data_IF_001361251475
#
_entry.id   IF_001361251475
#
_cell.length_a   1.000
_cell.length_b   1.000
_cell.length_c   1.000
_cell.angle_alpha   90.00
_cell.angle_beta   90.00
_cell.angle_gamma   90.00
#
_symmetry.space_group_name_H-M   'P 1'
#
loop_
_entity.id
_entity.type
_entity.pdbx_description
1 polymer ?
#
# COMPACT_ATOMS: atom_id res chain seq x y z
N UNK A 1 39.28 46.17 41.63
CA UNK A 1 37.60 45.76 41.47
C UNK A 1 37.94 45.08 40.38
N UNK A 2 38.30 43.52 39.51
CA UNK A 2 37.38 42.56 39.90
C UNK A 2 36.51 42.54 38.97
N UNK A 3 37.00 41.18 38.10
CA UNK A 3 37.67 40.07 38.17
C UNK A 3 37.01 39.37 37.15
N UNK A 4 38.02 38.93 36.11
CA UNK A 4 37.47 37.96 35.12
C UNK A 4 37.83 36.36 35.32
N UNK A 5 36.87 35.61 35.58
CA UNK A 5 36.82 34.29 35.83
C UNK A 5 37.00 33.37 34.42
N UNK A 6 38.59 32.82 34.70
CA UNK A 6 38.71 31.59 33.62
C UNK A 6 37.49 30.35 33.85
N UNK A 7 37.22 30.03 33.18
CA UNK A 7 36.62 28.72 33.42
C UNK A 7 36.75 27.63 32.21
N UNK A 8 38.22 27.12 32.44
CA UNK A 8 38.46 26.01 31.70
C UNK A 8 37.93 24.51 32.46
N UNK A 9 37.07 24.01 31.25
CA UNK A 9 36.76 23.17 31.43
C UNK A 9 36.64 21.88 30.15
N UNK A 10 37.96 21.48 30.37
CA UNK A 10 37.65 19.77 29.97
C UNK A 10 36.73 19.67 28.88
N UNK A 11 36.81 19.60 27.38
CA UNK A 11 36.67 18.25 26.51
C UNK A 11 37.22 17.41 27.02
N UNK A 12 36.89 16.09 27.63
CA UNK A 12 37.00 15.01 27.69
C UNK A 12 36.53 13.90 26.97
N UNK A 13 37.15 13.99 25.50
CA UNK A 13 36.95 12.57 24.67
C UNK A 13 36.60 11.37 25.31
N UNK A 14 35.19 11.38 25.17
CA UNK A 14 34.12 10.30 25.90
C UNK A 14 34.11 9.26 24.31
N UNK A 15 35.91 8.93 24.17
CA UNK A 15 35.87 8.26 22.88
C UNK A 15 35.53 7.04 23.94
N UNK A 16 34.80 6.55 24.97
CA UNK A 16 34.38 5.01 24.86
C UNK A 16 34.71 3.67 24.04
N UNK A 17 35.76 3.58 23.64
CA UNK A 17 36.39 2.18 22.84
C UNK A 17 35.13 1.34 24.15
N UNK A 18 33.86 0.79 23.21
CA UNK A 18 33.52 -0.45 23.73
C UNK A 18 34.36 -1.41 23.86
N UNK A 19 34.33 -2.37 25.26
CA UNK A 19 35.30 -3.11 24.67
C UNK A 19 34.64 -4.69 23.91
N UNK A 20 35.42 -5.22 23.12
CA UNK A 20 35.46 -6.38 22.12
C UNK A 20 35.66 -7.10 22.97
N UNK A 21 35.22 -8.54 22.63
CA UNK A 21 35.30 -9.69 23.53
C UNK A 21 34.74 -10.11 24.76
N UNK A 22 33.68 -9.48 26.04
CA UNK A 22 33.34 -10.11 26.86
C UNK A 22 32.26 -11.40 25.94
N UNK A 23 32.35 -12.69 26.33
CA UNK A 23 31.49 -13.42 25.53
C UNK A 23 30.25 -13.53 26.48
N UNK A 24 29.04 -12.88 26.04
CA UNK A 24 27.66 -12.78 26.55
C UNK A 24 27.25 -14.24 26.95
N UNK A 25 27.54 -14.69 28.22
CA UNK A 25 26.57 -16.01 28.82
C UNK A 25 25.37 -15.98 28.39
N UNK A 26 24.57 -15.81 27.43
CA UNK A 26 23.31 -16.49 27.20
C UNK A 26 23.18 -18.00 26.80
N UNK A 27 22.20 -18.93 27.30
CA UNK A 27 21.78 -20.32 27.00
C UNK A 27 21.76 -20.43 25.70
N UNK A 28 22.45 -21.49 25.11
CA UNK A 28 22.51 -21.90 23.73
C UNK A 28 21.07 -22.21 23.39
N UNK A 29 20.52 -21.38 21.85
CA UNK A 29 19.40 -22.11 21.62
C UNK A 29 20.07 -23.24 20.63
N UNK A 30 19.46 -24.50 20.76
CA UNK A 30 19.81 -25.64 19.79
C UNK A 30 18.94 -25.78 18.49
N UNK A 31 19.19 -24.85 17.66
CA UNK A 31 18.52 -25.02 16.64
C UNK A 31 18.81 -26.11 15.70
N UNK A 32 19.89 -26.71 15.78
CA UNK A 32 20.41 -28.45 15.04
C UNK A 32 20.59 -29.25 16.46
N UNK A 33 20.06 -30.03 17.23
CA UNK A 33 20.91 -31.09 18.22
C UNK A 33 22.26 -31.69 17.67
N UNK A 34 22.48 -32.10 16.38
CA UNK A 34 23.62 -32.22 15.60
C UNK A 34 24.81 -30.64 15.12
N UNK A 35 24.22 -29.42 15.69
CA UNK A 35 24.78 -28.50 15.18
C UNK A 35 26.33 -28.56 14.74
N UNK A 36 27.43 -27.70 14.23
CA UNK A 36 28.62 -27.86 14.27
C UNK A 36 29.23 -26.32 13.86
N UNK A 37 28.31 -25.55 14.59
CA UNK A 37 28.57 -24.30 14.61
C UNK A 37 27.64 -23.56 15.53
N UNK A 38 28.72 -21.96 16.18
CA UNK A 38 27.75 -21.39 17.10
C UNK A 38 27.58 -20.33 16.58
N UNK A 39 26.54 -19.27 16.21
CA UNK A 39 26.32 -18.11 15.82
C UNK A 39 25.86 -17.58 17.24
N UNK A 40 26.39 -16.04 17.26
CA UNK A 40 26.32 -15.69 18.41
C UNK A 40 26.24 -14.14 17.74
N UNK A 41 25.05 -13.57 17.87
CA UNK A 41 24.25 -12.23 17.81
C UNK A 41 23.62 -11.71 18.73
N UNK A 42 24.14 -10.87 18.94
CA UNK A 42 23.61 -9.68 20.17
C UNK A 42 23.82 -10.75 21.36
N UNK A 43 22.85 -10.49 21.91
CA UNK A 43 22.26 -11.53 23.12
C UNK A 43 22.08 -12.80 22.62
N UNK A 44 21.78 -13.38 21.23
CA UNK A 44 21.06 -14.39 20.87
C UNK A 44 22.38 -15.31 20.24
N UNK A 45 22.03 -16.81 20.86
CA UNK A 45 23.56 -17.77 20.61
C UNK A 45 22.95 -19.02 20.64
N UNK A 46 23.34 -19.32 18.96
CA UNK A 46 22.44 -20.11 17.96
C UNK A 46 23.28 -21.25 17.70
N UNK A 47 22.69 -22.64 18.20
CA UNK A 47 23.92 -23.68 17.71
C UNK A 47 23.00 -23.97 16.51
N UNK A 48 24.02 -24.58 15.13
CA UNK A 48 23.20 -24.39 13.69
C UNK A 48 23.63 -25.80 13.07
N UNK A 49 23.95 -26.10 12.04
CA UNK A 49 24.40 -26.44 10.98
C UNK A 49 24.86 -25.77 9.93
N UNK A 50 25.99 -25.68 10.14
CA UNK A 50 27.15 -24.72 8.95
C UNK A 50 26.24 -25.35 7.14
N UNK A 51 26.19 -26.71 7.13
CA UNK A 51 25.77 -27.35 5.68
C UNK A 51 24.46 -26.60 5.46
N UNK A 52 23.52 -26.41 6.33
CA UNK A 52 22.10 -25.61 6.36
C UNK A 52 22.35 -24.38 5.64
N UNK A 53 23.32 -23.81 6.30
CA UNK A 53 23.64 -22.67 5.93
C UNK A 53 23.97 -22.14 4.75
N UNK A 54 25.01 -22.76 4.38
CA UNK A 54 25.86 -22.77 3.27
C UNK A 54 24.86 -23.01 1.72
N UNK A 55 23.81 -23.58 2.22
CA UNK A 55 22.76 -24.41 0.92
C UNK A 55 21.70 -23.04 0.79
N UNK A 56 21.15 -22.53 1.69
CA UNK A 56 19.82 -21.85 2.03
C UNK A 56 20.92 -20.21 1.68
N UNK A 57 22.28 -20.11 2.26
CA UNK A 57 22.62 -18.78 2.51
C UNK A 57 23.82 -18.23 1.95
N UNK A 58 24.08 -17.63 0.26
CA UNK A 58 25.58 -17.73 -0.23
C UNK A 58 26.09 -16.87 0.51
N UNK A 59 26.17 -16.06 1.45
CA UNK A 59 26.95 -15.31 2.39
C UNK A 59 27.63 -16.51 3.25
N UNK A 60 27.02 -17.30 4.45
CA UNK A 60 27.79 -18.00 5.07
C UNK A 60 28.41 -19.49 4.09
N UNK A 61 27.85 -19.74 2.41
CA UNK A 61 28.75 -20.28 2.00
C UNK A 61 30.06 -19.49 1.71
N UNK A 62 30.00 -18.56 1.89
CA UNK A 62 31.64 -17.51 1.32
C UNK A 62 32.07 -17.69 2.58
N UNK A 63 31.56 -17.06 3.61
CA UNK A 63 31.98 -16.66 4.80
C UNK A 63 32.80 -17.99 5.71
N UNK A 64 32.28 -19.26 5.46
CA UNK A 64 32.82 -20.37 5.85
C UNK A 64 33.97 -21.53 4.62
N UNK A 65 34.01 -20.78 3.84
CA UNK A 65 35.09 -21.57 3.01
C UNK A 65 36.50 -21.07 3.89
N UNK A 66 37.36 -22.10 3.50
CA UNK A 66 38.93 -22.02 4.22
C UNK A 66 39.24 -21.08 3.26
N UNK A 67 40.49 -20.00 4.71
CA UNK A 67 41.08 -19.40 3.58
C UNK A 67 40.78 -17.83 3.20
N UNK A 68 39.13 -18.15 2.71
CA UNK A 68 38.19 -16.43 2.62
C UNK A 68 38.81 -15.39 4.03
N UNK A 69 38.29 -16.09 4.70
CA UNK A 69 38.66 -14.92 5.94
C UNK A 69 38.30 -15.52 7.04
N UNK A 70 38.91 -14.74 8.26
CA UNK A 70 39.80 -15.22 9.45
C UNK A 70 38.22 -15.97 10.38
N UNK A 71 36.89 -16.04 9.99
CA UNK A 71 36.04 -16.66 9.92
C UNK A 71 35.86 -18.37 9.37
N UNK A 72 37.04 -18.48 8.77
CA UNK A 72 36.89 -19.16 8.21
C UNK A 72 38.23 -20.57 8.40
N UNK A 73 38.66 -19.66 9.44
CA UNK A 73 40.29 -20.38 9.78
C UNK A 73 39.92 -21.71 10.56
N UNK A 74 38.96 -21.74 11.62
CA UNK A 74 38.23 -22.78 12.31
C UNK A 74 37.00 -23.29 11.07
N UNK A 75 37.05 -23.95 11.13
CA UNK A 75 36.28 -24.99 10.31
C UNK A 75 34.88 -25.40 11.54
N UNK A 76 33.99 -25.37 10.84
CA UNK A 76 32.36 -25.79 11.48
C UNK A 76 33.30 -27.26 12.36
N UNK A 77 32.83 -27.91 13.72
CA UNK A 77 33.34 -29.68 14.21
C UNK A 77 32.12 -29.73 14.87
N UNK A 78 31.16 -30.79 14.76
CA UNK A 78 30.42 -30.91 16.01
C UNK A 78 31.06 -31.28 17.48
N UNK A 79 31.93 -31.99 17.61
CA UNK A 79 32.21 -32.40 18.62
C UNK A 79 33.08 -31.05 19.37
N UNK A 80 33.50 -30.19 18.90
CA UNK A 80 33.31 -28.73 19.51
C UNK A 80 33.32 -27.69 18.62
N UNK A 81 32.18 -27.04 18.12
CA UNK A 81 31.73 -26.00 17.38
C UNK A 81 32.30 -24.80 17.23
N UNK A 82 33.13 -24.42 16.94
CA UNK A 82 33.62 -22.68 17.11
C UNK A 82 32.38 -21.71 16.97
N UNK A 83 32.82 -20.16 17.81
CA UNK A 83 32.05 -19.77 18.30
C UNK A 83 32.09 -18.35 16.86
N UNK A 84 31.36 -17.81 16.20
CA UNK A 84 31.48 -16.79 15.19
C UNK A 84 30.44 -15.70 15.66
N UNK A 85 31.05 -14.61 16.16
CA UNK A 85 30.21 -13.48 16.20
C UNK A 85 29.56 -12.96 15.21
N UNK A 86 28.40 -12.53 14.62
CA UNK A 86 27.83 -11.25 13.33
C UNK A 86 27.47 -10.48 14.55
N UNK A 87 27.76 -9.15 13.78
CA UNK A 87 27.34 -7.58 13.93
C UNK A 87 26.27 -7.63 13.30
N UNK A 88 24.73 -7.96 13.80
CA UNK A 88 23.50 -7.32 13.13
C UNK A 88 22.88 -6.71 14.62
N UNK A 89 22.05 -5.68 13.75
CA UNK A 89 21.45 -4.61 14.65
C UNK A 89 19.73 -5.52 15.27
N UNK A 90 19.57 -6.47 14.32
CA UNK A 90 18.52 -7.15 14.64
C UNK A 90 18.50 -8.43 14.70
N UNK A 91 18.85 -9.10 16.04
CA UNK A 91 19.38 -10.43 16.18
C UNK A 91 18.12 -11.52 16.50
N UNK A 92 16.95 -10.75 16.97
CA UNK A 92 15.18 -11.41 17.09
C UNK A 92 15.08 -12.27 15.24
N UNK A 93 15.04 -10.87 14.78
CA UNK A 93 14.84 -11.26 12.99
C UNK A 93 15.64 -12.01 12.35
N UNK A 94 17.15 -11.78 13.09
CA UNK A 94 18.51 -12.92 12.14
C UNK A 94 17.76 -14.76 12.89
N UNK A 95 17.68 -14.74 14.00
CA UNK A 95 17.32 -15.68 15.00
C UNK A 95 15.65 -16.30 14.36
N UNK A 96 14.59 -15.76 13.88
CA UNK A 96 13.80 -16.03 12.60
C UNK A 96 14.12 -16.74 11.67
N UNK A 97 14.88 -16.23 10.91
CA UNK A 97 15.63 -16.24 9.73
C UNK A 97 16.55 -18.03 10.20
N UNK A 98 17.36 -18.10 10.96
CA UNK A 98 18.01 -18.82 11.34
C UNK A 98 16.89 -20.43 11.51
N UNK A 99 15.54 -20.44 12.00
CA UNK A 99 14.80 -20.84 12.85
C UNK A 99 14.35 -21.26 11.38
N UNK A 100 13.58 -20.41 10.48
CA UNK A 100 13.24 -20.78 9.28
C UNK A 100 14.19 -21.75 8.47
N UNK A 101 15.51 -21.60 8.02
CA UNK A 101 16.38 -22.48 7.47
C UNK A 101 16.56 -23.73 8.10
N UNK A 102 16.71 -23.86 9.66
CA UNK A 102 16.85 -25.00 9.91
C UNK A 102 15.23 -25.94 10.32
N UNK A 103 14.26 -25.79 9.54
CA UNK A 103 12.70 -25.77 9.89
C UNK A 103 12.12 -26.15 11.12
N UNK A 104 13.08 -25.08 11.99
CA UNK A 104 12.28 -25.12 13.00
C UNK A 104 10.59 -24.20 13.15
N UNK A 105 10.11 -25.08 14.07
CA UNK A 105 8.11 -24.25 14.36
C UNK A 105 8.90 -22.65 14.60
N UNK A 106 8.09 -21.73 13.87
CA UNK A 106 8.79 -20.10 13.97
C UNK A 106 6.94 -19.31 13.33
N UNK A 107 7.08 -18.32 14.14
CA UNK A 107 5.84 -17.45 14.26
C UNK A 107 6.01 -16.33 13.59
N UNK A 108 4.82 -15.87 12.68
CA UNK A 108 5.20 -14.31 11.85
C UNK A 108 5.90 -13.44 12.33
N UNK A 109 6.64 -12.26 11.97
CA UNK A 109 6.84 -11.19 12.50
C UNK A 109 5.71 -10.71 13.00
N UNK A 110 5.86 -9.84 14.13
CA UNK A 110 5.08 -9.44 15.11
C UNK A 110 4.58 -7.90 14.36
N UNK A 111 5.00 -7.50 13.70
CA UNK A 111 5.08 -6.04 12.89
C UNK A 111 5.35 -5.98 11.78
N UNK A 112 4.66 -4.89 10.94
CA UNK A 112 5.21 -5.07 9.20
C UNK A 112 7.02 -4.30 9.58
N UNK A 113 7.09 -3.63 10.56
CA UNK A 113 8.36 -2.96 10.47
C UNK A 113 9.43 -4.40 10.50
N UNK A 114 9.19 -4.93 11.40
CA UNK A 114 9.70 -6.53 11.50
C UNK A 114 9.67 -7.43 9.95
N UNK A 115 8.61 -6.90 9.12
CA UNK A 115 8.71 -7.48 7.56
C UNK A 115 10.06 -6.82 6.87
N UNK A 116 10.19 -5.48 7.53
CA UNK A 116 11.04 -4.95 6.35
C UNK A 116 12.49 -5.25 6.82
N UNK A 117 12.63 -5.38 8.48
CA UNK A 117 13.78 -5.79 8.76
C UNK A 117 14.03 -7.41 8.25
N UNK A 118 12.83 -7.70 7.99
CA UNK A 118 13.47 -9.38 7.44
C UNK A 118 13.90 -9.27 6.21
N UNK A 119 13.11 -8.55 5.21
CA UNK A 119 13.28 -8.50 3.91
C UNK A 119 14.76 -7.72 3.75
N UNK A 120 15.41 -6.63 4.58
CA UNK A 120 16.47 -6.11 4.53
C UNK A 120 17.58 -7.27 4.53
N UNK A 121 17.44 -7.91 6.02
CA UNK A 121 18.53 -8.99 6.15
C UNK A 121 18.44 -10.20 5.13
N UNK A 122 17.31 -11.05 4.85
CA UNK A 122 17.40 -11.70 3.51
C UNK A 122 17.83 -10.86 1.86
N UNK A 123 17.96 -9.68 2.05
CA UNK A 123 18.76 -9.68 0.95
C UNK A 123 20.03 -9.50 0.88
N UNK A 124 20.42 -8.85 2.15
CA UNK A 124 21.86 -8.69 2.68
C UNK A 124 22.45 -10.01 2.12
N UNK A 125 21.69 -10.80 3.01
CA UNK A 125 22.67 -12.30 3.52
C UNK A 125 22.07 -13.27 2.26
N UNK A 126 21.51 -12.99 1.11
CA UNK A 126 21.18 -13.27 -0.14
C UNK A 126 20.03 -14.48 0.46
N UNK A 127 19.29 -14.84 1.03
CA UNK A 127 18.73 -16.56 1.97
C UNK A 127 17.08 -16.13 2.00
N UNK A 128 16.64 -14.97 0.57
CA UNK A 128 15.43 -15.12 0.58
C UNK A 128 14.27 -16.19 -0.55
N UNK A 129 15.19 -17.49 -0.83
CA UNK A 129 14.43 -18.12 -1.46
C UNK A 129 13.90 -19.15 -0.55
N UNK A 130 14.75 -19.97 0.78
CA UNK A 130 14.36 -20.22 1.41
C UNK A 130 13.02 -19.57 2.30
N UNK A 131 13.02 -18.41 2.68
CA UNK A 131 12.18 -17.76 3.28
C UNK A 131 10.83 -17.52 2.27
N UNK A 132 10.73 -17.47 1.31
CA UNK A 132 9.60 -16.35 0.22
C UNK A 132 8.56 -17.36 0.32
N UNK A 133 8.39 -18.73 0.80
CA UNK A 133 7.08 -19.53 0.94
C UNK A 133 6.61 -19.00 2.95
N UNK A 134 7.13 -18.97 3.48
CA UNK A 134 6.80 -18.76 4.57
C UNK A 134 6.39 -17.02 4.70
N UNK A 135 6.73 -16.20 4.48
CA UNK A 135 6.70 -14.83 3.78
C UNK A 135 5.25 -14.68 3.11
N UNK A 136 5.01 -14.95 2.07
CA UNK A 136 3.79 -15.14 1.32
C UNK A 136 2.67 -15.56 1.99
N UNK A 137 2.93 -16.32 2.79
CA UNK A 137 1.37 -17.21 3.67
C UNK A 137 1.66 -16.44 5.25
N UNK A 138 2.48 -16.08 5.65
CA UNK A 138 2.54 -14.61 6.21
C UNK A 138 1.82 -13.42 5.76
N UNK A 139 1.68 -12.83 5.10
CA UNK A 139 1.64 -11.65 4.03
C UNK A 139 -0.12 -12.19 4.33
N UNK A 140 -0.55 -12.77 3.86
CA UNK A 140 -1.92 -13.26 3.29
C UNK A 140 -2.89 -12.76 4.55
N UNK A 141 -2.54 -13.13 5.55
CA UNK A 141 -3.38 -12.88 7.06
C UNK A 141 -3.32 -11.11 6.89
N UNK A 142 -2.90 -10.22 5.81
CA UNK A 142 -2.86 -9.15 6.21
C UNK A 142 -4.23 -8.53 5.47
N UNK A 143 -4.80 -7.73 5.87
CA UNK A 143 -6.03 -6.87 4.93
C UNK A 143 -4.97 -5.42 4.28
N UNK A 144 -4.57 -5.68 3.08
CA UNK A 144 -4.35 -4.83 2.10
C UNK A 144 -4.74 -3.25 2.26
N UNK A 145 -5.86 -3.29 2.22
CA UNK A 145 -7.04 -2.24 1.83
C UNK A 145 -7.04 -1.31 3.66
N UNK A 146 -6.08 -1.97 4.35
CA UNK A 146 -6.23 -0.91 6.23
C UNK A 146 -4.77 -0.60 6.16
N UNK A 147 -3.91 -0.60 5.39
CA UNK A 147 -2.60 -0.59 5.24
C UNK A 147 -2.33 1.21 4.99
N UNK A 148 -0.91 2.05 6.07
CA UNK A 148 -0.76 3.19 5.33
C UNK A 148 0.10 2.94 4.02
N UNK A 149 0.17 4.20 3.51
CA UNK A 149 1.51 4.28 2.24
C UNK A 149 2.56 3.45 2.60
N UNK A 150 3.52 3.63 3.77
CA UNK A 150 4.09 3.23 4.19
C UNK A 150 4.81 1.66 4.41
N UNK A 151 3.34 1.34 5.39
CA UNK A 151 3.01 -0.16 5.39
C UNK A 151 2.59 -0.47 4.35
N UNK A 152 2.52 -0.60 2.81
CA UNK A 152 2.32 -0.98 1.91
C UNK A 152 3.36 -0.53 0.78
N UNK A 153 4.49 0.31 0.81
CA UNK A 153 6.09 0.41 0.49
C UNK A 153 6.15 -1.03 1.63
N UNK A 154 6.20 -0.83 2.54
CA UNK A 154 7.07 -2.16 3.03
C UNK A 154 6.65 -3.63 2.67
N UNK A 155 5.69 -3.62 2.17
CA UNK A 155 5.39 -5.07 1.43
C UNK A 155 5.93 -4.99 -0.11
N UNK A 156 5.47 -3.37 -0.17
CA UNK A 156 6.24 -3.63 -2.08
C UNK A 156 7.63 -4.15 -1.78
N UNK A 157 8.41 -3.62 -1.11
CA UNK A 157 9.69 -4.16 -0.73
C UNK A 157 9.95 -5.54 -0.33
N UNK A 158 9.23 -6.15 0.46
CA UNK A 158 8.95 -7.79 0.81
C UNK A 158 9.12 -8.54 -0.37
N UNK A 159 7.82 -8.28 -0.99
CA UNK A 159 7.46 -8.72 -2.31
C UNK A 159 8.35 -8.48 -3.33
N UNK A 160 8.95 -7.91 -3.52
CA UNK A 160 10.16 -7.46 -4.51
C UNK A 160 11.42 -8.62 -3.74
N UNK A 161 11.65 -8.50 -3.04
CA UNK A 161 13.08 -9.50 -2.33
C UNK A 161 12.74 -10.86 -2.05
N UNK A 162 11.63 -11.42 -2.15
CA UNK A 162 11.12 -12.55 -1.80
C UNK A 162 10.40 -13.15 -2.90
N UNK A 163 10.56 -12.37 -4.01
CA UNK A 163 9.86 -12.78 -5.70
C UNK A 163 8.17 -13.13 -5.87
N UNK A 164 7.87 -12.25 -4.89
CA UNK A 164 6.20 -12.40 -4.87
C UNK A 164 5.76 -11.71 -5.86
N UNK A 165 5.72 -12.70 -7.02
CA UNK A 165 5.03 -11.79 -8.28
C UNK A 165 3.54 -11.20 -7.52
N UNK A 166 2.79 -12.22 -7.39
CA UNK A 166 1.22 -11.41 -6.89
C UNK A 166 0.99 -10.45 -6.05
N UNK A 167 1.87 -10.76 -4.61
CA UNK A 167 1.78 -9.44 -3.85
C UNK A 167 2.66 -8.48 -4.24
N UNK A 168 3.21 -8.31 -5.21
CA UNK A 168 3.90 -7.29 -5.72
C UNK A 168 3.10 -6.47 -6.60
N UNK A 169 2.46 -7.26 -7.61
CA UNK A 169 1.38 -6.84 -8.29
C UNK A 169 -0.14 -6.05 -7.08
N UNK A 170 -0.31 -6.65 -6.33
CA UNK A 170 -1.41 -6.48 -5.57
C UNK A 170 -0.95 -4.94 -4.71
N UNK A 171 -0.12 -5.12 -4.45
CA UNK A 171 0.42 -3.96 -3.28
C UNK A 171 0.90 -2.40 -4.15
N UNK A 172 1.24 -2.79 -5.78
CA UNK A 172 1.33 -1.67 -6.22
C UNK A 172 -0.14 -0.82 -6.50
N UNK A 173 -0.78 -1.57 -6.52
CA UNK A 173 -2.40 -1.40 -7.56
C UNK A 173 -2.29 -0.22 -6.42
N UNK A 174 -2.47 -1.26 -4.81
CA UNK A 174 -2.98 -0.49 -3.95
C UNK A 174 -2.50 1.20 -3.66
N UNK A 175 -0.86 0.87 -3.60
CA UNK A 175 -0.21 2.24 -3.25
C UNK A 175 -0.45 2.79 -4.28
N UNK A 176 -0.74 2.45 -5.82
CA UNK A 176 -1.11 3.83 -6.23
C UNK A 176 -2.50 4.19 -6.39
N UNK A 177 -3.33 3.99 -5.86
CA UNK A 177 -4.51 4.15 -5.25
C UNK A 177 -4.42 5.15 -4.08
N UNK A 178 -3.46 5.07 -3.39
CA UNK A 178 -3.41 5.71 -1.87
C UNK A 178 -2.27 6.82 -1.95
N UNK A 179 -1.36 6.77 -2.48
CA UNK A 179 -0.23 7.91 -3.02
C UNK A 179 -0.79 9.20 -3.18
N UNK A 180 -0.81 10.28 -2.60
CA UNK A 180 -0.64 11.53 -3.37
C UNK A 180 0.68 12.18 -4.11
N UNK A 181 0.72 13.38 -4.63
CA UNK A 181 1.45 13.68 -5.64
C UNK A 181 3.00 14.39 -4.94
N UNK A 182 2.85 14.36 -3.54
CA UNK A 182 3.73 15.16 -2.30
C UNK A 182 4.54 13.35 -2.12
N UNK A 183 3.21 12.67 -1.62
CA UNK A 183 4.57 11.63 -1.39
C UNK A 183 4.88 10.75 -1.93
N UNK A 184 4.91 10.85 -3.42
CA UNK A 184 5.06 10.51 -4.80
C UNK A 184 6.55 10.78 -4.74
N UNK A 185 6.38 12.46 -4.51
CA UNK A 185 7.51 12.98 -4.56
C UNK A 185 8.69 12.72 -3.51
N UNK A 186 8.42 12.23 -2.75
CA UNK A 186 9.18 12.57 -1.08
C UNK A 186 9.61 10.59 -1.35
N UNK A 187 8.86 9.91 -1.95
CA UNK A 187 9.48 8.54 -1.66
C UNK A 187 10.67 8.42 -1.92
N UNK A 188 11.53 7.91 -1.42
CA UNK A 188 12.44 7.09 -1.95
C UNK A 188 12.47 5.41 -1.97
N UNK A 189 12.72 4.83 -3.23
CA UNK A 189 12.64 4.03 -3.96
C UNK A 189 13.65 2.96 -3.31
N UNK A 190 15.11 3.38 -2.92
CA UNK A 190 16.11 2.44 -2.99
C UNK A 190 15.75 1.78 -1.45
N UNK A 191 16.26 0.30 -1.60
CA UNK A 191 17.00 -0.17 -2.55
C UNK A 191 16.45 -1.25 -3.26
N UNK A 192 15.54 -1.01 -4.26
CA UNK A 192 14.33 -1.45 -4.99
C UNK A 192 14.61 -0.24 -6.37
N UNK A 193 14.82 -0.69 -7.86
CA UNK A 193 15.58 -0.61 -8.81
C UNK A 193 14.89 1.12 -9.15
N UNK A 194 15.98 2.15 -9.38
CA UNK A 194 15.04 3.15 -9.55
C UNK A 194 14.24 3.36 -10.61
N UNK A 195 13.35 2.57 -11.56
CA UNK A 195 12.73 2.59 -12.88
C UNK A 195 11.13 2.09 -12.26
N UNK A 196 11.40 1.65 -10.88
CA UNK A 196 10.22 1.35 -10.31
C UNK A 196 9.44 2.34 -10.07
N UNK A 197 10.40 3.75 -9.29
CA UNK A 197 9.49 4.96 -9.43
C UNK A 197 8.93 5.53 -10.56
N UNK A 198 9.43 5.55 -11.38
CA UNK A 198 8.79 6.34 -13.17
C UNK A 198 7.66 4.71 -13.20
N UNK A 199 7.65 3.72 -12.87
CA UNK A 199 6.43 2.73 -13.27
C UNK A 199 5.57 3.05 -12.74
N UNK A 200 5.49 2.92 -11.19
CA UNK A 200 4.74 3.70 -10.36
C UNK A 200 3.76 5.15 -10.56
N UNK A 201 4.75 6.15 -10.79
CA UNK A 201 3.99 7.55 -11.20
C UNK A 201 3.20 7.17 -12.58
N UNK A 202 3.37 6.62 -13.61
CA UNK A 202 2.91 5.84 -14.93
C UNK A 202 1.58 4.77 -14.28
N UNK A 203 2.07 4.26 -13.39
CA UNK A 203 0.31 3.53 -12.80
C UNK A 203 -0.52 4.38 -11.89
N UNK A 204 -0.35 5.28 -11.29
CA UNK A 204 -0.81 6.48 -10.48
C UNK A 204 -1.81 7.39 -11.85
N UNK A 205 -0.72 7.27 -12.54
CA UNK A 205 -1.73 8.58 -13.82
C UNK A 205 -2.77 7.73 -14.70
N UNK A 206 -2.53 5.92 -14.72
CA UNK A 206 -3.03 5.41 -15.22
C UNK A 206 -4.53 4.94 -14.88
N UNK A 207 -4.84 5.03 -13.30
CA UNK A 207 -6.15 4.96 -12.48
C UNK A 207 -6.59 6.38 -12.55
N UNK A 208 -6.07 7.27 -12.72
CA UNK A 208 -6.63 8.78 -12.36
C UNK A 208 -7.36 9.07 -13.68
N UNK A 209 -6.95 9.04 -14.79
CA UNK A 209 -6.93 8.47 -16.04
C UNK A 209 -8.30 7.89 -16.14
N UNK A 210 -8.32 6.46 -15.78
CA UNK A 210 -9.46 5.18 -15.90
C UNK A 210 -10.89 6.31 -15.09
N UNK A 211 -10.35 6.80 -13.78
CA UNK A 211 -11.53 7.51 -13.09
C UNK A 211 -11.84 8.15 -13.66
N UNK A 212 -11.64 8.99 -14.15
CA UNK A 212 -11.93 10.75 -15.05
C UNK A 212 -12.77 10.27 -16.25
N UNK A 213 -12.31 9.57 -17.44
CA UNK A 213 -12.65 9.06 -18.17
C UNK A 213 -13.92 8.30 -18.10
N UNK A 214 -14.08 7.80 -16.81
CA UNK A 214 -15.52 6.99 -16.50
C UNK A 214 -16.46 8.11 -16.13
N UNK A 215 -16.52 9.02 -15.60
CA UNK A 215 -17.04 10.06 -14.90
C UNK A 215 -17.43 10.85 -16.34
N UNK A 216 -16.65 11.39 -16.95
CA UNK A 216 -16.60 12.00 -18.52
C UNK A 216 -17.58 11.17 -19.13
N UNK A 217 -17.40 10.02 -19.08
CA UNK A 217 -18.16 9.23 -20.34
C UNK A 217 -20.15 9.17 -19.66
N UNK A 218 -20.11 8.96 -18.05
CA UNK A 218 -21.16 9.05 -17.77
C UNK A 218 -21.91 10.45 -17.64
N UNK A 219 -21.25 11.42 -17.94
CA UNK A 219 -21.94 12.57 -18.01
C UNK A 219 -22.35 12.84 -19.07
N UNK A 220 -21.60 12.60 -20.35
CA UNK A 220 -21.99 12.31 -21.94
C UNK A 220 -23.06 11.60 -22.18
N UNK A 221 -23.17 10.21 -21.24
CA UNK A 221 -24.16 9.79 -21.48
C UNK A 221 -25.66 10.23 -21.24
N UNK A 222 -25.68 10.80 -20.08
CA UNK A 222 -26.95 11.92 -19.22
C UNK A 222 -27.21 12.33 -20.15
N UNK A 223 -26.35 13.28 -21.12
CA UNK A 223 -26.40 14.62 -22.50
C UNK A 223 -26.84 13.97 -23.33
N UNK A 224 -26.59 12.91 -23.65
CA UNK A 224 -26.85 12.38 -24.79
C UNK A 224 -28.83 11.84 -24.79
N UNK A 225 -28.82 11.12 -23.55
CA UNK A 225 -30.41 11.03 -23.26
C UNK A 225 -31.47 11.32 -23.37
N UNK A 226 -31.90 11.35 -24.40
CA UNK A 226 -33.35 11.60 -25.52
C UNK A 226 -34.69 11.54 -24.58
N UNK A 227 -34.72 10.67 -24.15
CA UNK A 227 -35.95 10.56 -23.29
C UNK A 227 -36.42 11.30 -22.64
N UNK A 228 -37.90 11.65 -22.94
CA UNK A 228 -38.63 12.68 -22.45
C UNK A 228 -39.54 11.79 -20.97
N UNK A 229 -40.03 12.14 -20.13
CA UNK A 229 -40.64 11.68 -18.78
C UNK A 229 -41.52 12.91 -18.19
N UNK A 230 -42.96 13.16 -18.22
CA UNK A 230 -43.81 13.53 -17.50
C UNK A 230 -43.40 13.16 -16.04
N UNK A 231 -43.13 14.37 -15.02
CA UNK A 231 -42.99 13.98 -13.62
C UNK A 231 -44.54 13.72 -12.91
N UNK A 232 -44.90 12.63 -11.91
CA UNK A 232 -45.73 12.36 -11.72
C UNK A 232 -45.86 13.19 -10.18
N UNK A 233 -44.91 13.91 -9.70
CA UNK A 233 -44.51 14.16 -8.08
C UNK A 233 -45.17 15.71 -8.06
N UNK A 234 -45.10 16.42 -9.08
CA UNK A 234 -44.72 17.89 -9.10
C UNK A 234 -45.67 18.35 -10.58
N UNK A 235 -45.75 19.67 -10.79
CA UNK A 235 -45.93 20.23 -11.78
C UNK A 235 -45.56 22.21 -12.06
N UNK A 236 -45.60 22.18 -13.06
CA UNK A 236 -44.93 23.82 -13.11
C UNK A 236 -46.12 24.95 -13.83
N UNK A 237 -46.04 25.64 -12.59
CA UNK A 237 -47.15 27.16 -12.22
C UNK A 237 -46.71 28.10 -13.85
N UNK A 238 -47.41 27.94 -14.87
CA UNK A 238 -47.39 28.73 -15.85
C UNK A 238 -47.35 30.48 -16.11
N UNK A 239 -47.27 30.90 -14.82
CA UNK A 239 -47.41 32.04 -14.79
C UNK A 239 -46.05 32.55 -14.30
N UNK A 240 -45.75 31.99 -13.00
CA UNK A 240 -44.75 31.85 -12.29
C UNK A 240 -43.06 31.06 -12.31
N UNK A 241 -43.53 30.06 -13.72
CA UNK A 241 -42.30 28.81 -13.63
C UNK A 241 -41.97 28.13 -12.49
N UNK A 242 -42.64 28.19 -10.80
CA UNK A 242 -42.37 27.58 -9.94
C UNK A 242 -42.60 26.44 -9.78
N UNK A 243 -42.12 24.71 -9.38
CA UNK A 243 -42.19 23.58 -9.17
C UNK A 243 -43.24 23.86 -7.93
N UNK A 244 -44.59 22.98 -7.95
CA UNK A 244 -45.06 22.97 -6.77
C UNK A 244 -46.13 21.45 -7.14
N UNK A 245 -46.23 20.67 -5.74
CA UNK A 245 -46.78 19.84 -5.69
C UNK A 245 -48.12 19.29 -7.00
N UNK A 246 -48.07 17.94 -7.22
CA UNK A 246 -49.19 17.53 -8.13
C UNK A 246 -50.17 18.16 -7.37
N UNK A 247 -50.73 18.17 -6.12
CA UNK A 247 -51.94 18.41 -5.32
C UNK A 247 -52.20 19.93 -5.55
N UNK A 248 -51.18 20.81 -5.53
CA UNK A 248 -51.67 21.77 -5.66
C UNK A 248 -52.24 22.44 -6.67
N UNK A 249 -53.98 22.76 -6.29
CA UNK A 249 -54.88 23.62 -6.99
C UNK A 249 -54.58 25.20 -7.54
N UNK A 250 -53.53 26.06 -6.78
CA UNK A 250 -53.44 27.39 -7.10
C UNK A 250 -52.17 27.47 -6.67
N UNK A 251 -51.40 28.48 -7.31
CA UNK A 251 -49.91 28.59 -6.84
C UNK A 251 -50.01 29.87 -5.99
N UNK A 252 -49.44 29.14 -4.81
CA UNK A 252 -49.36 29.88 -3.76
C UNK A 252 -48.45 31.42 -4.03
N UNK A 253 -47.77 31.76 -5.02
CA UNK A 253 -46.65 32.68 -5.46
C UNK A 253 -47.43 33.94 -6.04
N UNK A 254 -48.06 33.52 -7.21
CA UNK A 254 -48.95 34.30 -7.86
C UNK A 254 -50.55 34.23 -8.53
N UNK A 255 -51.00 33.18 -7.66
CA UNK A 255 -52.47 32.80 -7.79
C UNK A 255 -52.84 31.78 -8.35
N UNK A 256 -52.29 32.05 -10.07
CA UNK A 256 -52.60 31.17 -10.92
C UNK A 256 -52.89 30.00 -10.91
N UNK A 257 -54.07 28.94 -11.24
CA UNK A 257 -54.12 28.19 -11.71
C UNK A 257 -53.97 27.22 -12.48
N UNK A 258 -53.23 27.77 -13.52
CA UNK A 258 -52.82 26.87 -14.68
C UNK A 258 -51.36 26.22 -14.03
N UNK A 259 -51.19 25.12 -14.55
CA UNK A 259 -49.85 24.25 -14.37
C UNK A 259 -49.32 23.56 -16.35
N UNK A 260 -48.54 23.36 -16.09
CA UNK A 260 -48.15 22.26 -17.26
C UNK A 260 -47.56 21.42 -16.06
N UNK A 261 -47.46 20.11 -16.91
CA UNK A 261 -47.14 18.76 -16.25
C UNK A 261 -45.64 18.92 -16.20
N UNK A 262 -45.04 18.83 -15.14
CA UNK A 262 -42.99 18.53 -15.03
C UNK A 262 -42.51 17.91 -16.10
N UNK A 263 -41.77 17.88 -16.91
CA UNK A 263 -40.92 17.38 -18.07
C UNK A 263 -39.22 17.24 -17.66
N UNK A 264 -39.01 16.12 -17.49
CA UNK A 264 -37.65 15.64 -17.23
C UNK A 264 -37.40 15.55 -18.69
N UNK A 265 -36.28 16.76 -18.76
CA UNK A 265 -35.79 16.44 -20.19
C UNK A 265 -34.03 16.74 -19.89
N UNK A 266 -33.47 16.26 -20.55
CA UNK A 266 -32.08 15.98 -20.95
C UNK A 266 -30.93 17.10 -20.09
N UNK A 267 -31.59 18.29 -20.28
CA UNK A 267 -30.89 19.57 -19.80
C UNK A 267 -31.06 19.85 -18.84
N UNK A 268 -32.06 19.15 -18.12
CA UNK A 268 -32.09 19.50 -16.34
C UNK A 268 -31.90 17.90 -15.56
N UNK A 269 -31.87 16.80 -16.37
CA UNK A 269 -31.22 15.82 -15.62
C UNK A 269 -29.79 16.43 -15.37
N UNK A 270 -29.08 16.48 -17.00
CA UNK A 270 -27.30 16.60 -16.84
C UNK A 270 -27.31 17.72 -15.75
N UNK A 271 -27.79 19.03 -15.71
CA UNK A 271 -27.96 19.73 -14.55
C UNK A 271 -27.60 19.24 -13.15
N UNK A 272 -28.63 18.49 -12.77
CA UNK A 272 -28.70 17.42 -11.66
C UNK A 272 -27.88 16.57 -11.38
N UNK A 273 -27.21 16.24 -12.91
CA UNK A 273 -26.05 15.10 -12.85
C UNK A 273 -24.42 16.05 -11.99
N UNK A 274 -24.75 16.80 -12.65
CA UNK A 274 -23.49 18.07 -12.13
C UNK A 274 -23.33 18.52 -11.05
N UNK A 275 -25.03 18.43 -10.72
CA UNK A 275 -24.71 19.12 -9.01
C UNK A 275 -24.34 17.98 -8.10
N UNK A 276 -25.18 16.72 -8.49
CA UNK A 276 -24.69 15.84 -7.59
C UNK A 276 -23.06 14.91 -7.87
N UNK A 277 -22.37 15.06 -8.68
CA UNK A 277 -20.95 15.39 -8.91
C UNK A 277 -20.38 15.84 -7.93
N UNK A 278 -20.94 17.67 -7.74
CA UNK A 278 -20.28 18.28 -7.25
C UNK A 278 -20.32 18.34 -5.59
N UNK A 279 -21.60 17.91 -5.41
CA UNK A 279 -22.43 17.64 -4.29
C UNK A 279 -21.57 16.38 -3.45
N UNK A 280 -20.89 15.16 -4.33
CA UNK A 280 -20.11 14.30 -4.20
C UNK A 280 -18.70 14.51 -3.72
N UNK A 281 -18.14 15.49 -4.54
CA UNK A 281 -16.82 15.92 -4.42
C UNK A 281 -16.31 15.46 -6.08
N UNK A 282 -16.67 14.94 -6.90
CA UNK A 282 -16.43 14.58 -8.41
C UNK A 282 -15.84 15.54 -9.31
N UNK A 283 -16.49 16.49 -9.02
CA UNK A 283 -16.44 17.48 -9.51
C UNK A 283 -15.84 18.57 -8.53
N UNK A 284 -15.41 19.59 -9.67
CA UNK A 284 -14.52 19.94 -10.58
C UNK A 284 -13.35 18.19 -10.90
N UNK A 285 -13.03 17.82 -12.16
CA UNK A 285 -12.18 16.36 -12.30
C UNK A 285 -10.65 17.24 -12.15
N UNK A 286 -10.30 18.57 -11.78
CA UNK A 286 -8.83 18.97 -11.52
C UNK A 286 -8.94 18.50 -10.26
N UNK A 287 -9.80 18.75 -9.34
CA UNK A 287 -9.37 17.84 -7.52
C UNK A 287 -8.93 16.21 -7.78
N UNK A 288 -8.66 15.57 -8.70
CA UNK A 288 -8.36 14.16 -8.91
C UNK A 288 -6.65 14.78 -9.09
N UNK A 289 -6.33 15.99 -9.65
CA UNK A 289 -4.51 16.04 -9.55
C UNK A 289 -4.01 16.56 -8.25
N UNK A 290 -4.90 16.90 -7.21
CA UNK A 290 -4.48 17.49 -5.84
C UNK A 290 -4.36 16.15 -4.83
N UNK A 291 -5.18 15.48 -5.13
CA UNK A 291 -5.56 14.20 -4.15
C UNK A 291 -5.07 12.97 -4.28
N UNK A 292 -5.25 11.74 -3.56
CA UNK A 292 -4.68 10.58 -4.16
C UNK A 292 -6.28 9.87 -4.61
N UNK A 293 -6.19 9.07 -5.23
CA UNK A 293 -7.57 8.34 -6.44
C UNK A 293 -8.14 7.70 -4.94
N UNK A 294 -7.68 7.16 -4.21
CA UNK A 294 -8.59 6.97 -2.83
C UNK A 294 -9.46 7.44 -2.30
N UNK A 295 -8.23 9.07 -1.92
CA UNK A 295 -9.43 10.05 -1.01
C UNK A 295 -10.47 10.86 -1.79
N UNK A 296 -10.50 10.69 -3.55
CA UNK A 296 -11.20 10.90 -4.21
C UNK A 296 -12.21 10.39 -4.27
N UNK A 297 -12.23 8.91 -4.43
CA UNK A 297 -13.50 7.39 -4.18
C UNK A 297 -13.95 7.39 -3.21
N UNK A 298 -12.99 7.89 -2.06
CA UNK A 298 -13.54 7.36 -0.54
C UNK A 298 -14.60 8.41 -0.13
N UNK A 299 -15.37 9.55 -0.97
CA UNK A 299 -16.62 10.32 -0.64
C UNK A 299 -17.69 9.60 -1.52
N UNK A 300 -17.68 8.24 -1.56
CA UNK A 300 -18.78 7.69 -2.72
C UNK A 300 -19.29 7.03 -1.37
N UNK A 301 -19.13 6.70 -0.32
CA UNK A 301 -20.13 6.21 0.56
C UNK A 301 -21.22 7.06 1.20
N UNK A 302 -21.53 7.92 0.39
CA UNK A 302 -23.13 8.77 0.98
C UNK A 302 -23.90 7.76 0.36
N UNK A 303 -25.15 7.80 1.09
CA UNK A 303 -26.11 7.46 0.72
C UNK A 303 -27.29 8.34 -0.74
N UNK A 304 -26.67 7.57 -2.15
CA UNK A 304 -27.68 7.80 -3.29
C UNK A 304 -28.47 8.70 -2.68
N UNK A 305 -28.97 9.68 -2.95
CA UNK A 305 -30.10 10.44 -2.97
C UNK A 305 -30.99 10.00 -4.34
N UNK A 306 -31.57 8.84 -4.38
CA UNK A 306 -32.62 8.55 -5.04
C UNK A 306 -33.51 9.69 -5.46
N UNK A 307 -34.27 10.33 -5.28
CA UNK A 307 -34.94 11.16 -5.42
C UNK A 307 -34.93 12.29 -6.30
N UNK A 308 -35.74 11.85 -7.35
CA UNK A 308 -35.27 12.85 -8.73
C UNK A 308 -36.95 13.63 -8.14
N UNK A 309 -36.49 15.22 -8.96
CA UNK A 309 -37.90 16.11 -9.21
C UNK A 309 -38.94 15.41 -9.84
N UNK A 310 -38.79 14.58 -11.02
CA UNK A 310 -39.92 14.28 -11.72
C UNK A 310 -40.47 13.12 -11.17
N UNK A 311 -40.02 12.88 -9.95
CA UNK A 311 -40.55 11.77 -8.79
C UNK A 311 -40.72 10.09 -9.66
N UNK A 312 -40.10 9.60 -10.52
CA UNK A 312 -39.70 8.46 -10.93
C UNK A 312 -38.56 7.52 -10.44
N UNK A 313 -38.35 8.02 -9.04
CA UNK A 313 -37.32 7.28 -8.55
C UNK A 313 -36.26 6.30 -9.43
N UNK A 314 -37.08 4.95 -9.23
CA UNK A 314 -36.02 4.21 -9.90
C UNK A 314 -36.18 3.71 -11.87
N UNK A 315 -36.98 4.66 -11.76
CA UNK A 315 -37.29 4.69 -13.77
C UNK A 315 -36.89 5.95 -14.35
N UNK A 316 -35.97 7.05 -13.11
CA UNK A 316 -35.43 8.06 -14.03
C UNK A 316 -33.94 7.66 -14.59
N UNK A 317 -33.68 7.97 -15.62
CA UNK A 317 -32.31 7.68 -16.36
C UNK A 317 -30.93 8.62 -15.48
N UNK A 318 -31.52 9.72 -14.70
CA UNK A 318 -31.02 10.30 -13.69
C UNK A 318 -30.27 9.21 -12.76
N UNK A 319 -30.98 8.43 -12.02
CA UNK A 319 -30.86 7.69 -11.11
C UNK A 319 -30.16 6.65 -11.56
N UNK A 320 -30.55 5.51 -12.36
CA UNK A 320 -30.00 4.61 -13.09
C UNK A 320 -28.54 4.67 -13.21
N UNK A 321 -27.92 6.10 -14.31
CA UNK A 321 -26.62 7.00 -14.25
C UNK A 321 -25.73 7.24 -13.09
N UNK A 322 -26.39 7.87 -12.39
CA UNK A 322 -26.23 7.45 -10.60
C UNK A 322 -25.31 6.36 -10.42
N UNK A 323 -26.49 5.21 -10.06
CA UNK A 323 -25.84 3.94 -9.82
C UNK A 323 -25.00 3.30 -10.82
N UNK A 324 -24.76 3.50 -12.11
CA UNK A 324 -24.05 2.68 -12.66
C UNK A 324 -22.85 3.62 -12.86
N UNK A 325 -22.68 4.81 -12.33
CA UNK A 325 -21.21 5.48 -12.20
C UNK A 325 -20.84 4.84 -11.10
N UNK A 326 -21.56 4.90 -10.03
CA UNK A 326 -20.83 4.61 -8.65
C UNK A 326 -20.63 2.94 -8.40
N UNK A 327 -20.95 2.03 -9.15
CA UNK A 327 -20.76 0.54 -9.49
C UNK A 327 -19.83 0.88 -10.48
N UNK A 328 -19.16 1.49 -11.29
CA UNK A 328 -18.71 1.51 -12.50
C UNK A 328 -16.82 1.74 -11.80
N UNK A 329 -17.15 3.12 -10.67
CA UNK A 329 -16.07 3.31 -10.29
C UNK A 329 -15.71 2.43 -9.01
N UNK A 330 -16.46 2.05 -8.25
CA UNK A 330 -16.38 0.87 -7.11
C UNK A 330 -15.06 0.09 -8.21
N UNK A 331 -15.52 -0.79 -9.45
CA UNK A 331 -15.17 -1.62 -9.96
C UNK A 331 -13.43 -1.51 -10.64
N UNK A 332 -13.52 0.08 -10.77
CA UNK A 332 -12.10 0.63 -11.80
C UNK A 332 -11.11 0.07 -11.15
N UNK A 333 -11.05 -0.05 -9.60
CA UNK A 333 -10.13 -0.46 -8.71
C UNK A 333 -9.56 -1.86 -9.08
N UNK A 334 -10.39 -2.78 -9.04
CA UNK A 334 -10.69 -3.68 -8.66
C UNK A 334 -9.92 -4.17 -10.07
N UNK A 335 -9.91 -4.15 -11.10
CA UNK A 335 -10.01 -4.66 -12.76
C UNK A 335 -8.65 -3.84 -13.01
N UNK A 336 -7.40 -3.01 -11.96
CA UNK A 336 -6.13 -3.04 -12.50
C UNK A 336 -5.51 -3.81 -12.47
N UNK A 337 -4.76 -3.80 -13.33
CA UNK A 337 -3.41 -4.98 -13.37
C UNK A 337 -2.13 -3.98 -12.73
N UNK A 338 -1.60 -4.46 -11.72
CA UNK A 338 -0.39 -3.39 -11.14
C UNK A 338 0.74 -4.17 -11.90
N UNK A 339 2.07 -3.48 -11.49
CA UNK A 339 3.02 -3.75 -12.15
C UNK A 339 3.71 -5.23 -11.74
N UNK A 340 4.44 -5.73 -13.20
CA UNK A 340 4.99 -7.01 -13.43
C UNK A 340 6.59 -6.79 -12.73
N UNK A 341 7.08 -8.06 -11.81
CA UNK A 341 7.75 -8.20 -10.78
C UNK A 341 8.89 -8.19 -11.75
N UNK A 342 8.92 -9.00 -12.92
CA UNK A 342 9.96 -9.62 -13.80
C UNK A 342 10.71 -8.55 -14.49
N UNK A 343 9.73 -7.53 -14.50
CA UNK A 343 10.22 -6.38 -15.41
C UNK A 343 11.77 -5.50 -14.35
N UNK A 344 11.80 -5.71 -13.52
CA UNK A 344 13.00 -5.14 -12.25
C UNK A 344 13.98 -6.73 -11.95
N UNK A 345 13.47 -7.44 -12.30
CA UNK A 345 14.68 -8.57 -12.33
C UNK A 345 15.69 -8.96 -13.36
N UNK A 346 16.86 -8.13 -12.78
CA UNK A 346 18.03 -8.29 -13.69
C UNK A 346 18.45 -9.73 -14.15
N UNK A 347 17.80 -10.66 -13.70
CA UNK A 347 17.89 -12.12 -14.64
C UNK A 347 17.36 -12.31 -15.80
N UNK A 348 16.17 -11.23 -15.91
CA UNK A 348 14.94 -11.93 -17.23
C UNK A 348 15.92 -10.74 -18.14
N UNK A 349 17.23 -9.78 -17.85
CA UNK A 349 17.48 -9.13 -19.28
C UNK A 349 18.93 -9.87 -19.88
N UNK A 350 19.09 -10.89 -19.42
CA UNK A 350 20.35 -11.57 -19.86
C UNK A 350 19.95 -12.82 -20.31
#
# INVERSE_FOLDING_TARGET
MESVPQDYADIEDVSRSLPADEPLEGPTEELDPRGDLVLVVGPRRLLVSSKVLELSCPFFKTMLRSNAFYEGVERPNADKPPVKNLRDDHPDIFSLICRVLHYRPVRPPASIEDYRVLADLCDFYGCRWPLSFHVRAWVEAWNLSNLSTEQLQTFLWAAYVFHLRDLFQRVSVRLAEVLTTDEWRAWEVHPMPARLKDDMRELCVRIKNRVQERIETAIDGVGENHERHTGKRDKVCRQCFRNKPWATKKCGNCGSSEFHDYSCTKELRLSLFMEWLQSQGYWPLSRLNIQSCRSFLGTMYGAIDMRTPCGLDDLCPLTAAKELLTTRLKRTLDNFEGLSLEVYDAKCLG
#
